data_IF_638215633001
#
_entry.id   IF_638215633001
#
_cell.length_a   1.000
_cell.length_b   1.000
_cell.length_c   1.000
_cell.angle_alpha   90.00
_cell.angle_beta   90.00
_cell.angle_gamma   90.00
#
_symmetry.space_group_name_H-M   'P 1'
#
loop_
_entity.id
_entity.type
_entity.pdbx_description
1 polymer ?
#
# COMPACT_ATOMS: atom_id res chain seq x y z
N UNK A 1 28.13 54.76 14.69
CA UNK A 1 28.06 53.36 15.27
C UNK A 1 27.07 52.71 14.38
N UNK A 2 28.14 51.89 13.50
CA UNK A 2 26.84 51.14 12.39
C UNK A 2 26.78 49.33 12.63
N UNK A 3 25.22 49.45 13.07
CA UNK A 3 25.24 48.16 13.42
C UNK A 3 24.75 46.93 12.02
N UNK A 4 25.56 46.56 12.05
CA UNK A 4 25.37 45.31 10.65
C UNK A 4 24.72 44.23 11.40
N UNK A 5 23.66 44.02 10.75
CA UNK A 5 22.48 43.39 10.66
C UNK A 5 22.57 42.16 9.64
N UNK A 6 23.25 40.90 10.60
CA UNK A 6 22.90 40.20 9.57
C UNK A 6 21.51 39.21 9.66
N UNK A 7 21.37 39.15 8.64
CA UNK A 7 19.89 38.30 7.74
C UNK A 7 20.48 36.68 7.93
N UNK A 8 20.20 35.76 8.62
CA UNK A 8 19.86 34.58 8.81
C UNK A 8 19.37 33.93 7.91
N UNK A 9 19.35 33.83 6.62
CA UNK A 9 18.66 32.89 5.94
C UNK A 9 18.33 31.11 6.25
N UNK A 10 17.66 30.67 7.08
CA UNK A 10 17.55 29.30 7.48
C UNK A 10 16.69 28.95 6.29
N UNK A 11 17.64 27.73 5.43
CA UNK A 11 17.20 26.83 4.53
C UNK A 11 16.40 25.60 5.02
N UNK A 12 14.61 25.78 5.33
CA UNK A 12 14.34 24.65 5.45
C UNK A 12 14.04 23.68 4.36
N UNK A 13 14.77 22.36 4.50
CA UNK A 13 15.11 20.97 3.97
C UNK A 13 13.82 20.39 4.02
N UNK A 14 12.39 20.57 3.31
CA UNK A 14 11.23 19.84 3.29
C UNK A 14 11.77 18.53 2.77
N UNK A 15 11.67 17.73 3.29
CA UNK A 15 12.05 15.85 3.50
C UNK A 15 10.83 15.30 2.92
N UNK A 16 9.97 15.11 1.66
CA UNK A 16 8.49 14.46 1.34
C UNK A 16 9.32 12.90 1.10
N UNK A 17 8.29 12.51 2.55
CA UNK A 17 8.55 11.18 2.23
C UNK A 17 7.60 10.26 1.29
N UNK A 18 8.03 9.74 0.48
CA UNK A 18 7.20 8.70 -0.24
C UNK A 18 6.07 7.71 0.68
N UNK A 19 4.51 8.32 0.29
CA UNK A 19 4.05 7.50 0.39
C UNK A 19 3.74 6.32 0.06
N UNK A 20 4.03 5.21 0.95
CA UNK A 20 3.73 3.78 0.30
C UNK A 20 2.44 3.83 0.17
N UNK A 21 1.75 3.17 -1.31
CA UNK A 21 0.71 3.34 -1.41
C UNK A 21 0.33 1.55 -1.17
N UNK A 22 -0.28 1.16 0.19
CA UNK A 22 -0.67 -0.13 0.38
C UNK A 22 -1.20 -1.06 -0.87
N UNK A 23 -0.71 -2.37 -0.85
CA UNK A 23 -1.55 -3.32 -2.16
C UNK A 23 -2.98 -3.05 -2.31
N UNK A 24 -3.22 -4.19 -3.26
CA UNK A 24 -4.64 -4.17 -3.24
C UNK A 24 -4.68 -5.07 -1.97
N UNK A 25 -6.28 -5.23 -1.20
CA UNK A 25 -6.63 -6.00 -0.38
C UNK A 25 -6.75 -7.50 -0.59
N UNK A 26 -6.49 -8.94 -0.28
CA UNK A 26 -7.28 -9.71 -0.52
C UNK A 26 -8.32 -10.21 -1.13
N UNK A 27 -9.02 -10.58 -1.88
CA UNK A 27 -10.59 -11.01 -2.38
C UNK A 27 -10.71 -12.47 -2.38
N UNK A 28 -11.61 -12.79 -1.31
CA UNK A 28 -12.64 -14.06 -1.76
C UNK A 28 -13.97 -13.41 -2.56
N UNK A 29 -14.18 -14.50 -3.34
CA UNK A 29 -15.51 -14.45 -4.06
C UNK A 29 -16.54 -15.75 -3.91
N UNK A 30 -17.66 -15.90 -3.59
CA UNK A 30 -18.84 -17.42 -3.05
C UNK A 30 -19.75 -16.63 -4.17
N UNK A 31 -20.04 -17.79 -4.79
CA UNK A 31 -21.29 -17.60 -5.98
C UNK A 31 -22.30 -19.10 -5.79
N UNK A 32 -23.57 -18.57 -5.57
CA UNK A 32 -24.70 -19.31 -5.68
C UNK A 32 -25.88 -19.03 -6.77
N UNK A 33 -26.96 -19.60 -6.99
CA UNK A 33 -28.00 -19.24 -7.90
C UNK A 33 -28.84 -17.95 -7.27
N UNK A 34 -28.60 -17.99 -5.75
CA UNK A 34 -29.36 -16.99 -5.19
C UNK A 34 -28.78 -16.02 -4.68
N UNK A 35 -27.54 -15.84 -4.15
CA UNK A 35 -26.24 -15.02 -3.87
C UNK A 35 -25.12 -14.97 -4.13
N UNK A 36 -24.56 -13.81 -4.01
CA UNK A 36 -23.14 -13.60 -3.45
C UNK A 36 -22.41 -13.35 -2.82
N UNK A 37 -21.65 -13.35 -2.38
CA UNK A 37 -20.58 -12.79 -1.24
C UNK A 37 -19.04 -12.11 -1.61
N UNK A 38 -19.10 -11.03 -1.20
CA UNK A 38 -17.90 -10.48 -1.86
C UNK A 38 -17.11 -9.98 -0.05
N UNK A 39 -15.65 -10.68 -0.24
CA UNK A 39 -15.20 -10.58 1.13
C UNK A 39 -13.97 -9.48 0.78
N UNK A 40 -13.23 -8.84 1.67
CA UNK A 40 -12.09 -7.97 1.48
C UNK A 40 -11.18 -8.22 2.99
N UNK A 41 -9.99 -8.91 2.96
CA UNK A 41 -9.59 -9.34 4.33
C UNK A 41 -8.62 -7.45 4.34
N UNK A 42 -8.81 -7.22 5.27
CA UNK A 42 -7.96 -6.31 5.86
C UNK A 42 -7.20 -6.94 7.26
N UNK A 43 -6.41 -5.69 7.81
CA UNK A 43 -5.37 -6.16 9.00
C UNK A 43 -6.53 -6.22 10.27
N UNK A 44 -7.56 -5.94 10.44
CA UNK A 44 -8.00 -6.18 11.53
C UNK A 44 -9.39 -6.97 11.44
N UNK A 45 -9.90 -7.13 10.09
CA UNK A 45 -11.40 -8.03 9.75
C UNK A 45 -11.44 -8.43 8.69
N UNK A 46 -12.23 -9.36 8.08
CA UNK A 46 -13.19 -9.88 6.91
C UNK A 46 -14.32 -9.37 6.96
N UNK A 47 -14.49 -8.46 5.93
CA UNK A 47 -15.41 -7.55 5.38
C UNK A 47 -16.04 -7.98 4.14
N UNK A 48 -17.64 -8.83 4.58
CA UNK A 48 -18.33 -9.62 4.04
C UNK A 48 -19.30 -8.64 3.23
N UNK A 49 -19.46 -8.38 2.10
CA UNK A 49 -21.00 -8.06 1.50
C UNK A 49 -21.50 -8.94 1.13
N UNK A 50 -22.83 -9.15 0.89
CA UNK A 50 -23.44 -10.41 0.67
C UNK A 50 -25.14 -9.83 -0.21
N UNK A 51 -25.15 -10.17 -1.31
CA UNK A 51 -26.13 -9.28 -2.36
C UNK A 51 -27.00 -10.94 -2.99
N UNK A 52 -28.22 -10.59 -3.03
CA UNK A 52 -29.33 -11.08 -4.19
C UNK A 52 -28.38 -11.31 -5.24
N UNK A 53 -27.84 -12.50 -6.31
CA UNK A 53 -27.31 -12.66 -7.51
C UNK A 53 -28.25 -11.99 -8.77
N UNK A 54 -29.36 -12.45 -8.72
CA UNK A 54 -30.01 -11.98 -9.77
C UNK A 54 -30.60 -10.74 -10.02
N UNK A 55 -29.85 -9.18 -8.69
CA UNK A 55 -30.46 -8.27 -8.77
C UNK A 55 -29.42 -7.51 -8.54
N UNK A 56 -28.46 -8.13 -7.57
CA UNK A 56 -27.43 -7.05 -6.50
C UNK A 56 -27.91 -6.43 -5.77
N UNK A 57 -29.15 -6.81 -5.37
CA UNK A 57 -29.64 -6.17 -3.96
C UNK A 57 -28.98 -6.47 -2.76
N UNK A 58 -28.78 -5.39 -1.66
CA UNK A 58 -28.05 -5.89 -0.39
C UNK A 58 -29.08 -6.72 -0.10
N UNK A 59 -28.28 -7.83 1.00
CA UNK A 59 -28.85 -8.71 2.13
C UNK A 59 -27.74 -8.35 3.29
N UNK A 60 -29.11 -7.45 4.43
CA UNK A 60 -28.99 -6.79 5.28
C UNK A 60 -28.88 -7.48 6.73
N UNK A 61 -29.59 -8.71 7.06
CA UNK A 61 -30.32 -9.36 7.67
C UNK A 61 -30.30 -10.56 7.74
N UNK A 62 -29.39 -11.11 7.67
CA UNK A 62 -29.05 -12.41 7.31
C UNK A 62 -28.26 -12.54 8.78
N UNK A 63 -27.80 -14.28 9.22
CA UNK A 63 -27.38 -15.16 9.70
C UNK A 63 -25.58 -15.59 8.90
N UNK A 64 -24.98 -15.22 8.83
CA UNK A 64 -23.88 -15.27 8.14
C UNK A 64 -22.41 -16.31 8.89
N UNK A 65 -21.88 -17.54 8.95
CA UNK A 65 -21.17 -18.10 9.64
C UNK A 65 -20.34 -18.48 8.66
N UNK A 66 -19.14 -18.37 8.58
CA UNK A 66 -17.22 -18.82 7.82
C UNK A 66 -16.94 -19.52 8.66
N UNK A 67 -16.48 -20.66 7.62
CA UNK A 67 -15.44 -21.53 8.29
C UNK A 67 -14.44 -21.38 7.32
N UNK A 68 -13.07 -21.64 7.83
CA UNK A 68 -11.86 -21.85 7.09
C UNK A 68 -11.02 -22.44 8.30
N UNK A 69 -9.89 -23.77 7.56
CA UNK A 69 -9.56 -24.56 8.27
C UNK A 69 -10.00 -25.57 9.78
N UNK A 70 -11.31 -26.12 9.35
CA UNK A 70 -12.10 -26.33 10.13
C UNK A 70 -12.59 -25.58 11.46
N UNK A 71 -12.24 -24.39 11.40
CA UNK A 71 -13.09 -23.97 12.55
C UNK A 71 -14.04 -22.53 12.14
N UNK A 72 -14.70 -22.88 12.42
CA UNK A 72 -16.37 -21.44 11.83
C UNK A 72 -16.28 -20.35 12.67
N UNK A 73 -16.37 -19.56 12.40
CA UNK A 73 -17.00 -18.07 13.53
C UNK A 73 -18.06 -17.48 12.75
N UNK A 74 -18.80 -16.52 13.28
CA UNK A 74 -19.57 -15.73 13.16
C UNK A 74 -19.69 -14.59 12.77
N UNK A 75 -19.82 -14.04 11.12
CA UNK A 75 -19.97 -12.84 11.03
C UNK A 75 -21.11 -12.03 11.54
N UNK A 76 -20.66 -10.60 12.06
CA UNK A 76 -21.58 -9.74 13.26
C UNK A 76 -22.04 -9.00 11.56
N UNK A 77 -23.44 -8.52 11.73
CA UNK A 77 -23.39 -7.48 10.88
C UNK A 77 -23.21 -5.92 11.43
N UNK A 78 -22.35 -5.51 10.26
CA UNK A 78 -21.86 -3.52 10.78
C UNK A 78 -22.95 -2.97 9.89
N UNK A 79 -24.10 -2.12 10.38
CA UNK A 79 -25.08 -1.26 9.82
C UNK A 79 -24.32 -0.15 9.07
N UNK A 80 -23.14 0.64 9.77
CA UNK A 80 -22.24 1.60 9.03
C UNK A 80 -21.38 0.55 7.82
N UNK A 81 -21.41 0.48 7.93
CA UNK A 81 -20.10 -0.60 6.54
C UNK A 81 -21.46 -1.22 5.79
N UNK A 82 -22.72 -1.52 6.04
CA UNK A 82 -23.39 -2.49 5.03
C UNK A 82 -23.47 -3.86 5.03
N UNK A 83 -22.15 -4.45 5.31
CA UNK A 83 -21.39 -5.82 5.57
C UNK A 83 -21.44 -6.42 6.96
N UNK A 84 -21.34 -7.83 6.80
CA UNK A 84 -21.01 -8.51 8.15
C UNK A 84 -19.46 -8.47 8.06
N UNK A 85 -19.19 -8.42 9.33
CA UNK A 85 -17.55 -8.13 9.68
C UNK A 85 -17.09 -9.89 10.44
N UNK A 86 -16.14 -10.17 10.58
CA UNK A 86 -14.94 -10.85 11.17
C UNK A 86 -13.96 -10.23 12.19
N UNK A 87 -13.78 -10.13 13.09
CA UNK A 87 -12.47 -9.23 13.60
C UNK A 87 -12.24 -10.23 14.93
N UNK A 88 -12.20 -11.74 14.75
CA UNK A 88 -11.92 -12.61 15.72
C UNK A 88 -9.96 -12.76 14.85
N UNK A 89 -8.74 -12.39 15.64
CA UNK A 89 -7.69 -12.39 15.47
C UNK A 89 -7.04 -13.64 15.48
N UNK A 90 -7.33 -14.50 16.34
CA UNK A 90 -6.84 -15.68 16.05
C UNK A 90 -7.13 -16.67 15.02
N UNK A 91 -8.81 -16.28 14.93
CA UNK A 91 -9.04 -16.90 13.21
C UNK A 91 -8.35 -16.10 12.13
N UNK A 92 -8.48 -14.79 12.00
CA UNK A 92 -7.70 -14.03 10.93
C UNK A 92 -6.30 -14.57 10.77
N UNK A 93 -5.95 -14.90 11.48
CA UNK A 93 -4.17 -14.87 11.52
C UNK A 93 -3.98 -15.51 10.42
N UNK A 94 -4.54 -17.09 10.10
CA UNK A 94 -3.93 -18.14 9.49
C UNK A 94 -4.40 -17.41 8.10
N UNK A 95 -5.20 -16.91 8.09
CA UNK A 95 -5.80 -16.37 6.31
C UNK A 95 -5.03 -15.31 5.97
N UNK A 96 -3.74 -14.95 6.89
CA UNK A 96 -3.19 -13.87 6.11
C UNK A 96 -1.31 -13.72 5.68
N UNK A 97 -1.66 -15.60 5.70
CA UNK A 97 -0.71 -16.30 5.43
C UNK A 97 -0.20 -16.47 3.55
N UNK A 98 0.64 -16.01 2.74
CA UNK A 98 0.46 -16.27 1.52
C UNK A 98 -0.12 -17.76 0.66
N UNK A 99 -0.78 -17.85 -0.25
CA UNK A 99 -1.40 -18.79 -0.61
C UNK A 99 -2.93 -19.11 -0.61
N UNK A 100 -3.34 -20.03 -1.09
CA UNK A 100 -5.03 -20.20 -1.10
C UNK A 100 -5.80 -20.47 0.08
N UNK A 101 -6.52 -19.55 0.33
CA UNK A 101 -7.70 -20.46 1.62
C UNK A 101 -8.67 -20.75 1.33
N UNK A 102 -9.46 -21.37 1.33
CA UNK A 102 -10.64 -22.39 0.75
C UNK A 102 -11.74 -22.11 2.01
N UNK A 103 -12.57 -21.26 1.79
CA UNK A 103 -13.55 -20.39 2.91
C UNK A 103 -15.44 -21.31 2.43
N UNK A 104 -15.89 -21.64 3.46
CA UNK A 104 -17.08 -22.19 3.54
C UNK A 104 -17.95 -20.83 4.29
N UNK A 105 -19.09 -20.91 3.51
CA UNK A 105 -20.05 -19.38 3.93
C UNK A 105 -21.59 -20.62 3.87
N UNK A 106 -22.08 -20.59 5.50
CA UNK A 106 -23.56 -20.88 5.97
C UNK A 106 -24.21 -19.44 5.93
N UNK A 107 -25.11 -19.86 4.99
CA UNK A 107 -25.68 -17.74 5.10
C UNK A 107 -27.44 -18.42 5.32
N UNK A 108 -28.39 -17.73 6.18
CA UNK A 108 -29.24 -17.90 5.92
C UNK A 108 -30.33 -16.74 6.24
N UNK A 109 -31.48 -16.25 5.45
CA UNK A 109 -32.47 -15.37 5.40
C UNK A 109 -33.50 -15.59 5.44
N UNK A 110 -33.75 -15.12 6.51
CA UNK A 110 -35.15 -15.65 6.84
C UNK A 110 -35.59 -17.00 6.66
N UNK A 111 -36.57 -17.87 5.71
CA UNK A 111 -36.70 -19.23 5.84
C UNK A 111 -35.43 -20.02 4.34
N UNK A 112 -34.51 -19.22 3.69
CA UNK A 112 -34.18 -19.44 2.81
C UNK A 112 -32.64 -19.70 3.44
N UNK A 113 -31.85 -21.03 3.27
CA UNK A 113 -30.62 -20.97 3.67
C UNK A 113 -29.45 -21.59 2.52
N UNK A 114 -28.31 -21.19 2.29
CA UNK A 114 -27.39 -21.30 1.15
C UNK A 114 -26.49 -21.79 1.76
N UNK A 115 -25.30 -22.89 0.55
CA UNK A 115 -23.86 -23.10 1.57
C UNK A 115 -23.05 -22.53 0.33
N UNK A 116 -22.69 -21.75 0.69
CA UNK A 116 -21.55 -21.29 -0.63
C UNK A 116 -20.09 -21.21 -0.18
N UNK A 117 -19.12 -21.22 -1.37
CA UNK A 117 -17.55 -21.51 -1.16
C UNK A 117 -16.74 -20.90 -2.10
N UNK A 118 -15.63 -20.40 -1.42
CA UNK A 118 -14.84 -19.71 -2.48
C UNK A 118 -13.02 -19.24 -1.96
N UNK A 119 -12.56 -19.05 -2.29
CA UNK A 119 -11.10 -18.95 -2.21
C UNK A 119 -11.01 -17.65 -1.82
N UNK A 120 -10.03 -17.24 -1.03
CA UNK A 120 -9.23 -16.16 -0.45
C UNK A 120 -7.54 -16.38 -0.85
N UNK A 121 -7.21 -16.10 -1.88
CA UNK A 121 -5.72 -15.70 -2.63
C UNK A 121 -5.13 -14.38 -1.48
N UNK A 122 -4.13 -14.58 -1.19
CA UNK A 122 -3.13 -13.61 -0.33
C UNK A 122 -1.75 -14.04 -1.10
N UNK A 123 -1.34 -12.88 -1.76
CA UNK A 123 -0.55 -12.63 -2.26
C UNK A 123 0.67 -11.70 -1.37
N UNK A 124 1.89 -11.87 -0.72
CA UNK A 124 2.42 -10.84 -0.02
C UNK A 124 3.02 -10.27 -1.35
N UNK A 125 2.77 -9.47 -2.30
CA UNK A 125 3.99 -8.94 -3.29
C UNK A 125 4.98 -8.22 -2.06
N UNK A 126 5.97 -8.86 -2.43
CA UNK A 126 6.81 -8.06 -1.21
C UNK A 126 7.55 -7.62 -3.09
N UNK A 127 6.95 -5.93 -2.97
CA UNK A 127 7.65 -5.32 -4.18
C UNK A 127 9.54 -4.95 -3.39
N UNK A 128 9.86 -6.56 -3.54
CA UNK A 128 11.60 -6.00 -3.98
C UNK A 128 11.65 -4.68 -4.59
N UNK A 129 12.41 -4.01 -4.07
CA UNK A 129 12.62 -2.75 -4.74
C UNK A 129 13.28 -2.85 -5.87
N UNK A 130 12.75 -2.38 -6.83
CA UNK A 130 13.45 -3.19 -7.92
C UNK A 130 14.27 -1.76 -7.98
N UNK A 131 15.64 -2.19 -8.17
CA UNK A 131 17.16 -1.17 -8.60
C UNK A 131 16.28 -0.34 -9.25
N UNK A 132 16.05 1.09 -8.95
CA UNK A 132 15.76 2.17 -9.91
C UNK A 132 16.73 2.48 -10.90
N UNK A 133 16.40 1.85 -11.99
CA UNK A 133 17.20 1.94 -13.30
C UNK A 133 18.27 3.38 -13.39
N UNK A 134 17.97 4.52 -12.68
CA UNK A 134 18.47 5.40 -12.56
C UNK A 134 19.60 6.18 -10.81
N UNK A 135 19.45 4.79 -10.43
CA UNK A 135 20.63 4.68 -9.45
C UNK A 135 21.97 4.97 -9.97
N UNK A 136 22.35 6.38 -10.12
CA UNK A 136 23.64 6.97 -10.58
C UNK A 136 24.56 5.85 -9.04
N UNK A 137 25.77 5.11 -9.49
CA UNK A 137 26.46 4.78 -8.78
C UNK A 137 27.31 5.99 -7.78
N UNK A 138 27.31 5.84 -6.84
CA UNK A 138 28.16 6.83 -5.95
C UNK A 138 29.67 7.47 -6.89
N UNK A 139 30.12 6.74 -7.29
CA UNK A 139 31.07 6.99 -7.90
C UNK A 139 31.05 7.72 -9.32
N UNK A 140 29.60 8.08 -10.19
CA UNK A 140 29.18 8.90 -10.51
C UNK A 140 29.31 10.26 -10.05
N UNK A 141 28.89 10.52 -9.18
CA UNK A 141 28.29 11.43 -8.62
C UNK A 141 29.70 12.44 -8.26
N UNK A 142 30.89 11.80 -7.89
CA UNK A 142 32.29 12.36 -7.48
C UNK A 142 32.77 12.63 -8.94
N UNK A 143 32.19 11.94 -10.52
CA UNK A 143 32.88 12.86 -11.20
C UNK A 143 32.50 14.17 -11.70
N UNK A 144 31.18 14.14 -11.18
CA UNK A 144 30.51 15.30 -11.75
C UNK A 144 31.17 16.85 -11.13
N UNK A 145 31.11 16.58 -9.59
CA UNK A 145 31.82 17.86 -8.98
C UNK A 145 33.33 18.05 -9.04
N UNK A 146 34.14 16.95 -9.16
CA UNK A 146 35.35 16.96 -9.73
C UNK A 146 35.69 18.22 -10.82
N UNK A 147 34.71 17.49 -12.25
CA UNK A 147 34.56 17.87 -13.48
C UNK A 147 34.59 19.90 -13.53
N UNK A 148 33.45 20.46 -12.37
CA UNK A 148 33.25 21.84 -12.22
C UNK A 148 34.25 22.04 -11.13
N UNK A 149 34.84 21.76 -10.83
CA UNK A 149 35.87 22.24 -9.90
C UNK A 149 37.51 22.56 -10.94
N UNK A 150 37.80 21.91 -11.78
CA UNK A 150 38.62 21.59 -12.33
C UNK A 150 38.32 23.37 -13.35
N UNK A 151 36.81 23.06 -13.82
CA UNK A 151 36.36 23.82 -15.24
C UNK A 151 37.15 25.66 -14.04
N UNK A 152 36.15 25.83 -12.95
CA UNK A 152 36.31 27.19 -12.22
C UNK A 152 37.88 27.47 -11.77
N UNK A 153 38.61 26.11 -11.67
CA UNK A 153 40.47 26.85 -11.47
C UNK A 153 40.98 27.05 -12.49
N UNK A 154 41.01 26.40 -13.76
CA UNK A 154 41.03 26.94 -15.17
C UNK A 154 40.59 28.11 -15.67
N UNK A 155 40.12 28.58 -15.27
CA UNK A 155 39.13 30.02 -15.85
C UNK A 155 39.77 31.29 -15.41
N UNK A 156 39.90 30.90 -13.40
CA UNK A 156 40.52 31.65 -13.02
C UNK A 156 42.17 32.00 -12.69
N UNK A 157 42.92 31.16 -13.11
CA UNK A 157 44.63 31.02 -13.69
C UNK A 157 44.26 31.92 -14.94
N UNK A 158 43.74 31.39 -16.09
CA UNK A 158 43.66 32.38 -17.34
C UNK A 158 43.22 33.66 -17.00
N UNK A 159 42.45 34.28 -15.77
CA UNK A 159 42.82 35.53 -15.43
C UNK A 159 43.63 36.36 -14.94
N UNK A 160 44.69 35.41 -13.84
CA UNK A 160 45.23 35.94 -12.82
C UNK A 160 47.22 35.96 -14.43
N UNK A 161 47.11 35.06 -15.28
CA UNK A 161 48.02 35.40 -15.94
C UNK A 161 47.45 36.67 -17.18
N UNK A 162 46.49 36.48 -17.69
CA UNK A 162 46.75 37.96 -18.49
C UNK A 162 46.35 39.32 -18.07
N UNK A 163 46.98 39.59 -16.30
CA UNK A 163 46.94 40.86 -15.54
C UNK A 163 48.55 40.65 -15.32
N UNK A 164 49.36 40.01 -15.21
CA UNK A 164 50.78 39.71 -15.84
C UNK A 164 51.18 40.64 -16.69
N UNK A 165 50.63 40.39 -17.51
CA UNK A 165 51.73 40.97 -19.22
C UNK A 165 51.56 42.25 -19.86
N UNK A 166 50.78 43.04 -18.87
CA UNK A 166 50.44 44.56 -19.32
C UNK A 166 51.26 45.29 -18.50
N UNK A 167 52.91 44.70 -18.08
CA UNK A 167 53.64 46.28 -17.75
C UNK A 167 54.77 45.88 -17.77
N UNK A 168 54.90 46.70 -19.61
CA UNK A 168 56.49 46.89 -20.33
C UNK A 168 56.05 47.88 -21.13
#
# INVERSE_FOLDING_TARGET
>A
MNLKKHLFAGLTVSVLLPAQAAGPLPVVVAESEAFEIVGRLDENSLLLHVDRAPTNAPVLNATLAVEAGGKEVAAVFDAAAGAYRIADAAWLQPLRADGEHGLAFTLVVGDEADLLAGDLVVENHDHGAEPAPWRLSPLAGSALLGGLGLLAAGFGWRRLAQRRGGAA
#
